data_IF_302944604724
#
_entry.id   IF_302944604724
#
_cell.length_a   1.000
_cell.length_b   1.000
_cell.length_c   1.000
_cell.angle_alpha   90.00
_cell.angle_beta   90.00
_cell.angle_gamma   90.00
#
_symmetry.space_group_name_H-M   'P 1'
#
loop_
_entity.id
_entity.type
_entity.pdbx_description
1 polymer ?
#
# COMPACT_ATOMS: atom_id res chain seq x y z
N UNK A 1 -30.82 29.08 93.90
CA UNK A 1 -29.61 29.45 93.66
C UNK A 1 -28.98 28.12 94.22
N UNK A 2 -27.86 27.79 93.27
CA UNK A 2 -27.44 26.22 93.54
C UNK A 2 -28.51 25.14 92.72
N UNK A 3 -27.68 24.58 91.68
CA UNK A 3 -26.46 24.00 91.32
C UNK A 3 -26.51 22.09 91.39
N UNK A 4 -27.35 22.27 89.98
CA UNK A 4 -26.96 20.74 89.57
C UNK A 4 -26.08 20.42 88.78
N UNK A 5 -25.77 19.24 89.08
CA UNK A 5 -24.69 18.24 88.25
C UNK A 5 -24.93 17.89 87.51
N UNK A 6 -24.92 17.73 86.16
CA UNK A 6 -24.96 16.45 84.78
C UNK A 6 -23.80 16.20 84.32
N UNK A 7 -23.58 14.32 84.53
CA UNK A 7 -22.96 13.98 84.36
C UNK A 7 -22.29 13.47 82.63
N UNK A 8 -21.05 13.24 82.57
CA UNK A 8 -20.70 13.36 80.92
C UNK A 8 -20.57 11.89 80.96
N UNK A 9 -21.11 11.79 79.80
CA UNK A 9 -21.23 10.22 79.10
C UNK A 9 -20.80 10.38 77.66
N UNK A 10 -19.84 9.90 77.94
CA UNK A 10 -18.65 10.02 76.43
C UNK A 10 -19.46 8.79 75.60
N UNK A 11 -19.57 9.88 73.96
CA UNK A 11 -19.64 8.65 72.52
C UNK A 11 -18.28 8.76 72.14
N UNK A 12 -17.56 7.43 72.02
CA UNK A 12 -16.36 7.22 71.09
C UNK A 12 -16.36 7.04 70.17
N UNK A 13 -15.56 8.01 69.12
CA UNK A 13 -15.68 7.92 67.42
C UNK A 13 -15.11 6.94 67.62
N UNK A 14 -15.04 6.01 66.45
CA UNK A 14 -13.94 5.48 65.49
C UNK A 14 -13.80 5.85 64.52
N UNK A 15 -12.84 6.14 64.43
CA UNK A 15 -11.90 6.84 62.73
C UNK A 15 -11.90 5.69 62.06
N UNK A 16 -12.05 5.17 61.56
CA UNK A 16 -11.44 3.88 60.69
C UNK A 16 -10.27 4.74 59.58
N UNK A 17 -9.32 5.14 59.82
CA UNK A 17 -8.39 5.54 59.01
C UNK A 17 -8.02 4.47 57.74
N UNK A 18 -8.27 4.78 56.76
CA UNK A 18 -7.87 3.78 55.67
C UNK A 18 -6.57 4.49 55.25
N UNK A 19 -5.31 3.32 55.38
CA UNK A 19 -4.49 3.95 54.98
C UNK A 19 -4.31 3.45 52.99
N UNK A 20 -3.88 4.52 52.12
CA UNK A 20 -3.95 4.19 50.99
C UNK A 20 -2.32 3.63 51.23
N UNK A 21 -2.29 2.69 50.71
CA UNK A 21 -0.48 1.89 50.37
C UNK A 21 -0.53 2.39 49.15
N UNK A 22 0.55 3.24 48.79
CA UNK A 22 0.78 3.31 47.73
C UNK A 22 1.74 2.39 47.37
N UNK A 23 1.65 1.67 46.61
CA UNK A 23 3.08 0.04 46.27
C UNK A 23 3.72 1.19 44.98
N UNK A 24 4.55 1.45 45.26
CA UNK A 24 5.44 1.92 44.25
C UNK A 24 6.26 0.79 43.23
N UNK A 25 4.90 0.32 42.29
CA UNK A 25 5.83 -1.15 41.46
C UNK A 25 6.50 -0.48 40.53
N UNK A 26 7.99 -1.20 40.53
CA UNK A 26 8.86 -1.45 39.74
C UNK A 26 8.18 -0.74 38.01
N UNK A 27 9.16 -0.19 36.98
CA UNK A 27 8.81 -0.22 36.10
C UNK A 27 8.57 -1.35 34.94
N UNK A 28 7.24 -1.57 34.70
CA UNK A 28 7.21 -2.98 34.11
C UNK A 28 7.72 -2.58 32.64
N UNK A 29 8.71 -3.71 32.51
CA UNK A 29 9.54 -3.92 31.40
C UNK A 29 8.83 -3.47 30.01
N UNK A 30 8.59 -2.93 29.32
CA UNK A 30 8.05 -2.32 28.13
C UNK A 30 7.76 -3.76 27.19
N UNK A 31 6.57 -4.31 27.37
CA UNK A 31 6.06 -5.01 26.41
C UNK A 31 5.78 -3.91 25.47
N UNK A 32 6.71 -4.51 23.51
CA UNK A 32 6.31 -3.32 22.54
C UNK A 32 4.59 -3.74 22.05
N UNK A 33 3.85 -3.58 22.55
CA UNK A 33 2.44 -4.57 22.20
C UNK A 33 2.20 -3.22 21.84
N UNK A 34 1.95 -2.56 20.76
CA UNK A 34 1.34 -1.72 20.09
C UNK A 34 -0.40 -1.56 20.42
N UNK A 35 -0.68 -0.33 20.58
CA UNK A 35 -2.47 0.03 21.02
C UNK A 35 -2.29 -0.27 22.90
N UNK A 36 -1.63 -1.31 22.93
CA UNK A 36 -1.74 -1.36 24.81
C UNK A 36 -1.42 0.19 25.61
N UNK A 37 -2.60 0.87 25.33
CA UNK A 37 -2.15 2.38 25.75
C UNK A 37 -2.38 2.40 27.16
N UNK A 38 -2.68 1.48 28.18
CA UNK A 38 -2.78 1.65 29.73
C UNK A 38 -1.34 0.89 30.42
N UNK A 39 -0.79 0.26 29.18
CA UNK A 39 -0.21 -0.43 30.08
C UNK A 39 -0.47 -2.00 30.53
N UNK A 40 -1.51 -2.27 30.06
CA UNK A 40 -1.65 -3.59 30.96
C UNK A 40 -1.13 -5.28 30.02
N UNK A 41 -0.94 -5.20 29.14
CA UNK A 41 0.20 -5.89 28.07
C UNK A 41 -0.97 -6.30 27.92
N UNK A 42 -2.37 -5.99 27.57
CA UNK A 42 -3.24 -6.60 26.47
C UNK A 42 -4.26 -5.52 25.73
N UNK A 43 -4.30 -5.60 24.58
CA UNK A 43 -4.79 -4.71 23.37
C UNK A 43 -6.44 -4.85 23.48
N UNK A 44 -7.49 -4.30 23.76
CA UNK A 44 -8.91 -4.60 23.47
C UNK A 44 -9.35 -2.79 23.76
N UNK A 45 -10.81 -3.20 24.25
CA UNK A 45 -11.86 -1.62 24.16
C UNK A 45 -11.26 -1.09 24.85
N UNK A 46 -10.93 -1.39 26.07
CA UNK A 46 -10.26 -0.23 26.80
C UNK A 46 -9.50 0.93 26.77
N UNK A 47 -8.45 -0.31 25.70
CA UNK A 47 -7.31 1.22 25.37
C UNK A 47 -7.82 2.17 24.41
N UNK A 48 -8.75 1.48 23.29
CA UNK A 48 -9.76 2.21 22.27
C UNK A 48 -10.23 3.48 23.12
N UNK A 49 -11.10 3.32 24.23
CA UNK A 49 -11.66 4.05 25.24
C UNK A 49 -10.48 5.40 25.60
N UNK A 50 -9.63 4.89 26.00
CA UNK A 50 -8.89 6.11 26.58
C UNK A 50 -7.73 6.75 25.38
N UNK A 51 -7.85 6.47 24.74
CA UNK A 51 -7.65 7.00 22.82
C UNK A 51 -8.95 8.09 23.24
N UNK A 52 -9.96 7.61 22.63
CA UNK A 52 -11.11 8.23 22.72
C UNK A 52 -11.22 9.25 23.58
N UNK A 53 -10.76 9.19 24.98
CA UNK A 53 -10.89 10.04 26.09
C UNK A 53 -9.77 11.12 26.04
N UNK A 54 -8.67 10.92 25.64
CA UNK A 54 -7.98 11.86 24.93
C UNK A 54 -7.92 12.78 23.96
N UNK A 55 -8.46 12.11 22.93
CA UNK A 55 -9.00 13.15 22.09
C UNK A 55 -10.14 14.08 22.70
N UNK A 56 -10.98 13.40 23.30
CA UNK A 56 -12.42 14.28 23.68
C UNK A 56 -11.55 15.59 24.50
N UNK A 57 -10.09 15.38 24.98
CA UNK A 57 -9.38 16.28 26.38
C UNK A 57 -10.52 15.81 27.30
N UNK A 58 -10.59 14.55 27.51
CA UNK A 58 -10.98 14.22 28.67
C UNK A 58 -10.30 13.96 29.88
N UNK A 59 -9.35 12.95 29.69
CA UNK A 59 -7.67 12.91 30.06
C UNK A 59 -6.46 13.78 29.58
N UNK A 60 -5.78 13.66 30.31
CA UNK A 60 -4.69 14.89 29.50
C UNK A 60 -3.36 13.88 29.56
N UNK A 61 -3.20 12.85 29.36
CA UNK A 61 -2.20 12.25 29.23
C UNK A 61 -2.63 10.00 29.49
N UNK A 62 -1.94 9.33 28.12
CA UNK A 62 -2.02 8.71 28.27
C UNK A 62 -0.82 7.41 29.62
N UNK A 63 -1.41 6.26 30.07
CA UNK A 63 -0.27 5.95 30.58
C UNK A 63 0.93 5.29 29.68
N UNK A 64 0.74 5.10 28.58
CA UNK A 64 1.78 4.60 27.57
C UNK A 64 1.46 4.68 26.34
N UNK A 65 1.34 6.28 26.29
CA UNK A 65 1.37 7.42 25.38
C UNK A 65 2.17 7.32 23.47
N UNK A 66 3.00 6.33 24.09
CA UNK A 66 3.77 6.17 23.11
C UNK A 66 3.91 4.62 22.30
N UNK A 67 2.52 4.69 22.48
CA UNK A 67 1.65 3.05 21.48
C UNK A 67 0.20 3.57 21.51
N UNK A 68 0.21 4.62 21.57
CA UNK A 68 -1.56 5.35 20.75
C UNK A 68 -1.52 5.30 19.56
N UNK A 69 -0.39 6.03 19.15
CA UNK A 69 -0.24 6.46 17.56
C UNK A 69 -0.26 4.94 16.70
N UNK A 70 -1.34 4.52 15.77
CA UNK A 70 -0.96 3.13 15.44
C UNK A 70 -1.08 3.23 13.95
N UNK A 71 -1.32 4.52 13.44
CA UNK A 71 -1.38 4.50 11.99
C UNK A 71 0.13 5.65 11.62
N UNK A 72 0.84 5.85 12.91
CA UNK A 72 1.98 6.35 12.80
C UNK A 72 1.99 8.12 12.58
N UNK A 73 0.90 9.05 12.11
CA UNK A 73 0.82 9.69 11.95
C UNK A 73 1.17 11.22 12.40
N UNK A 74 1.62 10.62 13.34
CA UNK A 74 2.37 11.77 14.65
C UNK A 74 0.91 11.97 15.72
N UNK A 75 -0.32 12.13 15.43
CA UNK A 75 -1.19 12.24 16.15
C UNK A 75 -2.10 11.17 16.92
N UNK A 76 -2.91 10.77 18.13
CA UNK A 76 -3.39 10.11 18.51
C UNK A 76 -4.89 10.32 18.66
N UNK A 77 -5.69 9.84 17.90
CA UNK A 77 -7.12 10.21 18.13
C UNK A 77 -7.72 9.22 18.11
N UNK A 78 -9.12 9.63 17.35
CA UNK A 78 -10.12 8.54 17.22
C UNK A 78 -10.00 7.60 15.83
N UNK A 79 -9.29 7.28 15.09
CA UNK A 79 -8.34 6.59 14.10
C UNK A 79 -8.27 5.74 14.74
N UNK A 80 -6.70 6.11 15.88
CA UNK A 80 -6.00 4.76 16.12
C UNK A 80 -6.87 3.99 17.15
N UNK A 81 -7.86 4.56 18.07
CA UNK A 81 -9.00 4.03 18.48
C UNK A 81 -9.92 3.14 17.42
N UNK A 82 -10.08 3.49 16.11
CA UNK A 82 -10.99 2.81 15.57
C UNK A 82 -10.19 1.35 14.98
N UNK A 83 -8.27 1.20 14.88
CA UNK A 83 -7.99 0.69 14.79
C UNK A 83 -8.08 -0.78 15.55
N UNK A 84 -8.08 -0.41 16.74
CA UNK A 84 -7.99 -1.13 18.03
C UNK A 84 -9.13 -1.84 17.99
N UNK A 85 -10.39 -1.29 18.08
CA UNK A 85 -11.56 -1.75 18.08
C UNK A 85 -12.04 -2.89 16.83
N UNK A 86 -10.97 -2.42 15.87
CA UNK A 86 -10.86 -3.87 14.49
C UNK A 86 -10.47 -4.74 14.51
N UNK A 87 -8.86 -4.58 15.61
CA UNK A 87 -8.62 -5.57 15.98
C UNK A 87 -9.11 -6.60 16.75
N UNK A 88 -9.58 -5.95 17.57
CA UNK A 88 -10.36 -6.57 18.67
C UNK A 88 -11.85 -7.36 18.23
N UNK A 89 -12.58 -6.92 17.37
CA UNK A 89 -13.02 -7.15 16.40
C UNK A 89 -13.20 -8.48 15.03
N UNK A 90 -11.78 -8.56 15.17
CA UNK A 90 -10.84 -9.72 14.18
C UNK A 90 -11.43 -8.99 12.71
N UNK A 91 -11.54 -8.20 12.68
CA UNK A 91 -11.31 -7.95 11.09
C UNK A 91 -10.37 -7.42 10.68
N UNK A 92 -9.24 -6.86 11.37
CA UNK A 92 -7.80 -6.68 11.24
C UNK A 92 -7.21 -7.76 12.31
N UNK A 93 -5.57 -8.26 11.76
CA UNK A 93 -5.25 -9.65 12.32
C UNK A 93 -3.93 -8.98 13.20
N UNK A 94 -3.69 -7.95 13.21
CA UNK A 94 -2.96 -7.03 14.40
C UNK A 94 -3.19 -5.16 14.40
N UNK A 95 -2.51 -4.60 15.20
CA UNK A 95 -2.62 -3.23 15.49
C UNK A 95 -1.70 -2.57 15.34
N UNK A 96 -0.26 -3.32 15.22
CA UNK A 96 1.29 -3.13 15.02
C UNK A 96 1.58 -2.48 13.34
N UNK A 97 2.18 -1.39 13.19
CA UNK A 97 1.52 -1.26 11.94
C UNK A 97 2.74 -2.03 11.19
N UNK A 98 2.50 -2.25 9.73
CA UNK A 98 2.92 -3.07 9.34
C UNK A 98 4.28 -3.10 8.81
N UNK A 99 5.26 -3.79 10.20
CA UNK A 99 7.04 -3.74 9.87
C UNK A 99 7.38 -4.83 9.39
N UNK A 100 7.68 -4.31 8.12
CA UNK A 100 7.88 -5.11 6.52
C UNK A 100 9.27 -5.67 7.28
N UNK A 101 9.77 -7.03 7.69
CA UNK A 101 10.90 -7.31 8.18
C UNK A 101 11.48 -7.48 6.93
N UNK A 102 12.67 -6.89 6.89
CA UNK A 102 13.35 -7.08 5.68
C UNK A 102 14.23 -8.63 5.22
N UNK A 103 14.24 -9.27 6.36
CA UNK A 103 14.88 -10.55 6.46
C UNK A 103 14.39 -11.68 4.80
N UNK A 104 13.32 -11.68 5.13
CA UNK A 104 12.54 -12.03 4.05
C UNK A 104 12.18 -11.62 2.92
N UNK A 105 13.46 -10.73 2.48
CA UNK A 105 13.49 -9.65 1.38
C UNK A 105 14.80 -10.58 0.88
N UNK A 106 15.72 -11.12 0.04
CA UNK A 106 16.69 -10.65 -0.92
C UNK A 106 16.25 -9.45 -1.24
N UNK A 107 16.97 -8.19 -0.97
CA UNK A 107 17.33 -7.20 -1.44
C UNK A 107 17.36 -7.31 -3.08
N UNK A 108 16.60 -6.32 -3.55
CA UNK A 108 15.96 -6.42 -5.04
C UNK A 108 14.85 -7.03 -5.75
N UNK A 109 14.33 -8.24 -4.68
CA UNK A 109 13.14 -8.97 -5.16
C UNK A 109 11.46 -8.09 -4.71
N UNK A 110 11.27 -7.29 -5.37
CA UNK A 110 9.69 -7.26 -5.56
C UNK A 110 8.98 -8.58 -5.69
N UNK A 111 8.11 -8.52 -5.12
CA UNK A 111 7.42 -9.98 -5.54
C UNK A 111 6.80 -10.50 -6.86
N UNK A 112 7.11 -10.78 -7.14
CA UNK A 112 7.58 -11.37 -8.74
C UNK A 112 6.29 -11.23 -9.06
N UNK A 113 5.59 -10.47 -10.55
CA UNK A 113 4.07 -10.03 -10.86
C UNK A 113 3.95 -11.14 -11.55
N UNK A 114 4.91 -12.70 -11.48
CA UNK A 114 4.53 -13.88 -11.64
C UNK A 114 3.29 -14.59 -11.46
N UNK A 115 2.38 -13.80 -10.62
CA UNK A 115 1.19 -14.39 -10.52
C UNK A 115 -0.09 -13.64 -10.86
N UNK A 116 0.11 -12.47 -11.48
CA UNK A 116 -1.14 -11.98 -12.23
C UNK A 116 -1.35 -12.76 -13.90
N UNK A 117 -2.50 -12.72 -13.98
CA UNK A 117 -3.21 -13.33 -15.33
C UNK A 117 -2.76 -11.91 -16.43
N UNK A 118 -2.94 -12.38 -17.77
CA UNK A 118 -3.02 -11.66 -18.87
C UNK A 118 -4.02 -10.27 -18.46
N UNK A 119 -5.02 -10.92 -18.03
CA UNK A 119 -6.12 -9.67 -17.65
C UNK A 119 -6.07 -9.48 -16.81
N UNK A 120 -5.04 -9.79 -15.05
CA UNK A 120 -5.26 -8.97 -14.28
C UNK A 120 -3.73 -7.86 -14.29
N UNK A 121 -3.35 -7.92 -15.45
CA UNK A 121 -2.05 -7.17 -15.96
C UNK A 121 -2.72 -6.01 -17.10
N UNK A 122 -3.80 -6.26 -17.68
CA UNK A 122 -4.61 -5.03 -18.70
C UNK A 122 -5.58 -4.59 -17.65
N UNK A 123 -6.62 -5.29 -16.84
CA UNK A 123 -7.08 -4.78 -16.20
C UNK A 123 -6.44 -3.71 -14.88
N UNK A 124 -5.32 -3.41 -14.61
CA UNK A 124 -4.96 -2.64 -14.29
C UNK A 124 -4.22 -1.29 -14.70
N UNK A 125 -3.79 -1.78 -15.96
CA UNK A 125 -3.71 -0.64 -17.12
C UNK A 125 -5.21 0.34 -17.26
N UNK A 126 -6.47 -0.44 -17.62
CA UNK A 126 -7.51 0.26 -17.60
C UNK A 126 -7.61 1.19 -16.23
N UNK A 127 -7.53 0.59 -14.93
CA UNK A 127 -8.09 1.13 -14.34
C UNK A 127 -8.12 1.80 -13.68
N UNK A 128 -6.35 2.07 -13.58
CA UNK A 128 -5.16 3.12 -13.25
C UNK A 128 -5.39 4.56 -13.87
N UNK A 129 -4.99 5.06 -14.80
CA UNK A 129 -6.07 6.43 -15.59
C UNK A 129 -7.85 7.22 -15.21
N UNK A 130 -7.98 5.59 -14.73
CA UNK A 130 -9.64 6.03 -14.39
C UNK A 130 -10.00 6.19 -12.86
N UNK A 131 -9.13 5.76 -11.47
CA UNK A 131 -9.29 5.80 -10.77
C UNK A 131 -8.27 7.33 -9.84
N UNK A 132 -8.61 7.99 -9.19
CA UNK A 132 -7.83 8.89 -8.34
C UNK A 132 -7.50 8.44 -7.17
N UNK A 133 -7.45 7.05 -6.26
CA UNK A 133 -7.55 6.36 -5.39
C UNK A 133 -6.30 5.50 -5.60
N UNK A 134 -5.45 5.92 -4.35
CA UNK A 134 -4.15 4.94 -4.54
C UNK A 134 -4.24 3.67 -4.33
N UNK A 135 -5.42 3.38 -4.56
CA UNK A 135 -5.61 2.01 -4.08
C UNK A 135 -6.79 1.50 -5.71
N UNK A 136 -6.19 0.63 -6.49
CA UNK A 136 -7.68 0.04 -7.02
C UNK A 136 -8.55 -0.81 -6.45
N UNK A 137 -10.05 -0.73 -6.47
CA UNK A 137 -10.89 -1.34 -6.07
C UNK A 137 -10.38 -2.99 -6.23
N UNK A 138 -9.71 -3.52 -5.40
CA UNK A 138 -9.91 -5.36 -5.78
C UNK A 138 -11.11 -6.18 -6.46
N UNK A 139 -12.16 -5.94 -6.05
CA UNK A 139 -13.15 -6.87 -6.22
C UNK A 139 -13.62 -5.51 -7.68
N UNK A 140 -13.51 -4.64 -8.07
CA UNK A 140 -13.88 -4.44 -10.23
C UNK A 140 -12.35 -4.93 -10.61
N UNK A 141 -11.12 -4.48 -10.07
CA UNK A 141 -10.23 -5.44 -10.49
C UNK A 141 -10.25 -6.47 -10.83
N UNK A 142 -10.42 -7.35 -10.24
CA UNK A 142 -10.93 -8.63 -10.29
C UNK A 142 -11.90 -9.67 -11.29
N UNK A 143 -13.28 -9.01 -11.35
CA UNK A 143 -14.27 -9.32 -12.24
C UNK A 143 -13.62 -9.06 -14.06
N UNK A 144 -13.05 -7.51 -13.56
CA UNK A 144 -12.19 -6.79 -14.82
C UNK A 144 -12.06 -8.07 -15.68
N UNK A 145 -10.54 -8.29 -14.89
CA UNK A 145 -9.34 -9.21 -14.83
C UNK A 145 -10.37 -10.82 -15.66
N UNK A 146 -11.10 -11.14 -15.00
CA UNK A 146 -11.83 -12.63 -15.28
C UNK A 146 -12.26 -12.31 -16.57
N UNK A 147 -12.98 -10.99 -16.61
CA UNK A 147 -13.73 -10.74 -17.96
C UNK A 147 -12.28 -10.91 -19.58
N UNK A 148 -11.45 -10.33 -19.16
CA UNK A 148 -10.64 -10.23 -19.98
C UNK A 148 -9.96 -11.26 -20.63
N UNK A 149 -9.46 -12.17 -19.26
CA UNK A 149 -8.97 -13.75 -19.41
C UNK A 149 -9.98 -14.80 -20.48
N UNK A 150 -11.09 -14.28 -19.92
CA UNK A 150 -12.33 -14.72 -21.07
C UNK A 150 -12.32 -14.29 -22.19
N UNK A 151 -11.93 -13.28 -22.58
CA UNK A 151 -12.04 -12.82 -23.90
C UNK A 151 -10.85 -13.02 -24.90
N UNK A 152 -9.26 -13.14 -24.05
CA UNK A 152 -8.35 -13.89 -24.45
C UNK A 152 -8.37 -14.88 -24.77
N UNK A 153 -8.89 -15.91 -23.74
CA UNK A 153 -9.33 -17.13 -24.33
C UNK A 153 -9.90 -17.72 -25.06
N UNK A 154 -10.70 -16.86 -25.38
CA UNK A 154 -11.90 -17.27 -26.65
C UNK A 154 -10.73 -16.98 -28.05
N UNK A 155 -10.06 -15.56 -28.18
CA UNK A 155 -9.29 -15.52 -29.54
C UNK A 155 -8.44 -15.93 -29.35
N UNK A 156 -7.44 -16.73 -28.08
CA UNK A 156 -6.42 -18.20 -28.20
C UNK A 156 -7.07 -19.19 -28.64
N UNK A 157 -8.50 -19.33 -28.18
CA UNK A 157 -8.88 -20.63 -28.90
C UNK A 157 -9.14 -21.02 -30.18
N UNK A 158 -9.65 -19.63 -31.08
CA UNK A 158 -9.77 -19.18 -32.43
C UNK A 158 -8.39 -19.30 -33.37
N UNK A 159 -7.59 -18.76 -32.18
CA UNK A 159 -6.37 -18.37 -33.03
C UNK A 159 -5.12 -18.71 -32.28
N UNK A 160 -4.89 -19.73 -32.51
CA UNK A 160 -3.53 -20.84 -31.08
C UNK A 160 -2.69 -20.39 -31.89
N UNK A 161 -1.94 -20.25 -32.92
CA UNK A 161 -0.90 -19.31 -33.56
C UNK A 161 -0.35 -18.27 -32.69
N UNK A 162 -1.53 -17.12 -31.92
CA UNK A 162 -1.04 -15.94 -31.26
C UNK A 162 -1.16 -15.99 -30.29
N UNK A 163 -1.25 -17.44 -29.17
CA UNK A 163 -0.95 -17.87 -27.95
C UNK A 163 -0.02 -16.95 -27.24
N UNK A 164 1.48 -17.10 -28.18
CA UNK A 164 2.51 -16.33 -27.12
C UNK A 164 2.72 -14.94 -26.67
N UNK A 165 1.72 -14.38 -27.96
CA UNK A 165 1.04 -13.18 -27.30
C UNK A 165 0.57 -12.65 -26.47
N UNK A 166 1.45 -12.02 -24.98
CA UNK A 166 1.03 -11.74 -23.63
C UNK A 166 1.02 -10.34 -23.77
N UNK A 167 0.49 -9.41 -22.58
CA UNK A 167 0.16 -8.45 -22.31
C UNK A 167 1.73 -8.04 -21.61
N UNK A 168 2.21 -7.02 -21.90
CA UNK A 168 3.53 -6.02 -21.70
C UNK A 168 3.14 -5.24 -20.32
N UNK A 169 3.41 -5.44 -19.32
CA UNK A 169 3.22 -4.27 -18.33
C UNK A 169 3.66 -3.39 -18.48
N UNK A 170 3.52 -1.78 -19.39
CA UNK A 170 3.87 -0.61 -19.83
C UNK A 170 4.26 -0.36 -18.30
N UNK A 171 3.62 -0.05 -17.09
CA UNK A 171 3.99 0.24 -15.73
C UNK A 171 3.81 -1.15 -14.84
N UNK A 172 4.71 -1.43 -13.95
CA UNK A 172 5.06 -2.53 -12.99
C UNK A 172 4.00 -1.79 -11.68
N UNK A 173 2.50 -2.53 -12.22
CA UNK A 173 1.45 -2.21 -10.84
C UNK A 173 2.17 -3.15 -9.05
N UNK A 174 1.86 -1.93 -8.75
CA UNK A 174 2.83 -2.31 -7.33
C UNK A 174 4.42 -1.61 -7.10
N UNK A 175 4.88 -1.13 -8.24
CA UNK A 175 6.44 -0.98 -8.12
C UNK A 175 6.20 0.78 -8.55
N UNK A 176 7.62 1.62 -7.77
CA UNK A 176 7.12 2.74 -8.36
C UNK A 176 9.09 3.11 -8.03
N UNK A 177 10.01 4.39 -8.29
CA UNK A 177 10.89 4.55 -9.14
C UNK A 177 11.26 5.85 -8.15
N UNK A 178 11.67 6.20 -7.64
CA UNK A 178 12.02 7.13 -6.56
C UNK A 178 13.51 7.69 -6.36
N UNK A 179 13.59 9.01 -6.64
CA UNK A 179 15.42 9.38 -6.45
C UNK A 179 14.92 10.68 -4.54
N UNK A 180 15.35 9.81 -3.78
CA UNK A 180 15.74 10.83 -2.41
C UNK A 180 16.23 12.29 -2.93
N UNK A 181 16.14 13.16 -1.89
CA UNK A 181 16.75 14.13 -1.30
C UNK A 181 17.84 13.91 -0.91
N UNK A 182 18.98 14.49 -0.82
CA UNK A 182 20.21 14.84 0.18
C UNK A 182 20.00 14.01 1.52
N UNK A 183 19.18 14.65 2.23
CA UNK A 183 18.91 14.30 3.51
C UNK A 183 18.30 13.06 3.57
N UNK A 184 17.20 12.92 2.97
CA UNK A 184 16.86 11.35 2.80
C UNK A 184 17.84 10.19 2.39
N UNK A 185 18.28 10.68 1.12
CA UNK A 185 19.30 9.72 1.07
C UNK A 185 20.61 9.49 2.06
N UNK A 186 21.17 10.18 2.78
CA UNK A 186 21.68 10.05 3.94
C UNK A 186 21.24 9.21 4.40
N UNK A 187 20.16 9.27 5.27
CA UNK A 187 19.26 8.55 6.18
C UNK A 187 19.22 6.81 5.67
N UNK A 188 18.81 7.14 4.11
CA UNK A 188 18.78 5.32 3.53
C UNK A 188 20.66 4.65 3.74
N UNK A 189 21.43 5.68 3.27
CA UNK A 189 22.77 5.59 3.31
C UNK A 189 23.12 4.54 4.79
N UNK A 190 22.43 5.32 5.74
CA UNK A 190 22.81 4.89 7.06
C UNK A 190 22.63 3.86 7.80
N UNK A 191 20.92 3.79 6.99
CA UNK A 191 20.27 2.26 7.49
C UNK A 191 20.43 1.07 6.34
N UNK A 192 21.49 1.54 5.65
CA UNK A 192 21.96 0.20 4.84
C UNK A 192 23.41 -0.15 4.99
N UNK A 193 23.97 0.73 5.92
CA UNK A 193 25.02 0.43 6.35
C UNK A 193 25.19 -0.39 7.29
N UNK A 194 23.92 -0.85 8.40
CA UNK A 194 23.67 -1.48 9.92
C UNK A 194 23.71 -2.71 9.18
N UNK A 195 23.01 -3.30 10.04
CA UNK A 195 22.90 -5.01 10.08
C UNK A 195 21.80 -5.65 8.98
N UNK A 196 22.50 -6.07 8.04
CA UNK A 196 21.17 -6.21 7.00
C UNK A 196 20.06 -7.27 7.28
N UNK A 197 20.22 -8.10 8.40
CA UNK A 197 19.58 -9.04 9.03
C UNK A 197 18.46 -8.58 9.69
N UNK A 198 18.27 -7.17 10.06
CA UNK A 198 17.47 -6.81 10.86
C UNK A 198 16.65 -5.43 10.40
N UNK A 199 16.97 -4.59 9.36
CA UNK A 199 16.37 -3.60 9.14
C UNK A 199 15.12 -3.23 8.92
N UNK A 200 14.37 -2.49 9.90
CA UNK A 200 12.98 -2.31 9.34
C UNK A 200 12.99 -0.29 8.62
N UNK A 201 12.36 -0.53 7.31
CA UNK A 201 12.63 0.62 6.40
C UNK A 201 12.03 1.69 7.25
N UNK A 202 12.43 2.29 8.43
CA UNK A 202 12.16 3.59 8.78
C UNK A 202 13.51 4.21 9.01
N UNK A 203 13.78 5.38 7.56
CA UNK A 203 14.46 6.41 7.55
C UNK A 203 14.76 7.70 8.51
N UNK A 204 13.68 7.83 9.21
CA UNK A 204 13.70 8.82 10.23
C UNK A 204 12.81 10.07 9.69
N UNK A 205 12.09 9.90 8.42
CA UNK A 205 11.66 10.90 7.47
C UNK A 205 10.09 10.63 8.12
N UNK A 206 9.38 10.97 9.13
CA UNK A 206 7.97 10.90 9.31
C UNK A 206 7.08 10.80 8.26
N UNK A 207 6.76 11.88 7.37
CA UNK A 207 6.16 11.89 6.14
C UNK A 207 6.35 10.28 5.02
N UNK A 208 7.52 10.66 4.98
CA UNK A 208 7.53 9.20 3.97
C UNK A 208 7.47 7.72 4.68
N UNK A 209 8.13 7.57 5.80
CA UNK A 209 8.15 6.40 6.98
C UNK A 209 6.06 5.81 6.67
N UNK A 210 5.67 7.00 7.42
CA UNK A 210 4.17 6.79 7.41
C UNK A 210 3.55 6.43 5.85
N UNK A 211 3.61 7.43 4.54
CA UNK A 211 3.02 7.03 3.84
C UNK A 211 3.64 5.66 2.89
N UNK A 212 5.09 5.37 3.43
CA UNK A 212 5.58 4.12 3.11
C UNK A 212 4.59 2.73 4.04
N UNK A 213 4.72 3.08 5.46
CA UNK A 213 3.60 2.18 6.14
C UNK A 213 2.06 2.18 5.37
N UNK A 214 2.15 2.71 5.78
CA UNK A 214 0.05 3.35 4.94
C UNK A 214 -0.11 2.66 3.47
N UNK A 215 0.97 2.45 2.79
CA UNK A 215 0.85 2.42 1.44
C UNK A 215 1.29 0.21 1.78
N UNK A 216 1.16 -0.50 2.24
CA UNK A 216 1.82 -1.34 2.88
C UNK A 216 2.90 -1.58 1.76
N UNK A 217 4.30 -1.05 1.67
CA UNK A 217 5.73 -1.23 1.86
C UNK A 217 6.24 -2.53 2.19
N UNK A 218 6.05 -3.67 1.00
CA UNK A 218 6.26 -5.22 1.01
C UNK A 218 8.02 -4.99 0.93
N UNK A 219 8.51 -4.02 0.34
CA UNK A 219 10.01 -4.23 0.05
C UNK A 219 10.76 -3.15 -0.82
N UNK A 220 11.99 -3.06 -0.78
CA UNK A 220 12.20 -1.98 -1.62
C UNK A 220 14.06 -2.68 -2.40
N UNK A 221 14.64 -1.91 -3.35
CA UNK A 221 15.79 -2.18 -4.20
C UNK A 221 16.47 -0.35 -3.76
N UNK A 222 17.77 -0.25 -3.72
CA UNK A 222 18.08 0.87 -3.50
C UNK A 222 19.53 1.01 -4.55
N UNK A 223 19.44 1.96 -5.58
CA UNK A 223 20.65 1.72 -6.45
C UNK A 223 21.63 3.12 -6.58
N UNK A 224 23.04 3.18 -6.88
CA UNK A 224 23.76 4.54 -6.71
C UNK A 224 23.91 4.81 -5.48
N UNK A 225 23.72 3.90 -4.25
CA UNK A 225 23.84 4.18 -2.86
C UNK A 225 25.54 4.28 -2.87
N UNK A 226 26.75 3.75 -3.70
CA UNK A 226 28.32 3.53 -3.61
C UNK A 226 28.76 5.21 -4.04
N UNK A 227 27.62 5.95 -4.72
CA UNK A 227 28.43 7.11 -5.26
C UNK A 227 28.00 8.60 -4.27
N UNK A 228 28.70 9.13 -3.49
CA UNK A 228 28.36 9.54 -2.34
C UNK A 228 27.52 11.08 -3.44
N UNK A 229 27.83 11.50 -4.47
CA UNK A 229 27.64 12.93 -5.49
C UNK A 229 26.60 12.57 -6.12
N UNK A 230 26.29 11.08 -6.54
CA UNK A 230 24.59 11.19 -7.04
C UNK A 230 24.08 10.93 -5.40
N UNK A 231 22.49 11.31 -6.33
CA UNK A 231 20.85 10.78 -5.64
C UNK A 231 20.95 9.38 -5.76
N UNK A 232 20.08 9.36 -4.21
CA UNK A 232 19.91 7.40 -4.37
C UNK A 232 18.64 7.38 -5.01
N UNK A 233 18.84 6.46 -5.97
CA UNK A 233 17.30 5.99 -6.80
C UNK A 233 17.01 5.22 -5.65
N UNK A 234 16.28 4.47 -5.54
CA UNK A 234 14.83 3.24 -5.13
C UNK A 234 14.23 3.21 -5.85
N UNK A 235 13.96 1.57 -6.23
CA UNK A 235 12.63 0.74 -6.41
C UNK A 235 11.74 0.39 -5.03
N UNK A 236 10.78 0.76 -4.79
CA UNK A 236 10.12 0.42 -4.03
C UNK A 236 8.95 -0.47 -4.33
N UNK A 237 8.53 -1.69 -3.66
CA UNK A 237 7.34 -2.65 -3.80
C UNK A 237 6.41 -2.72 -2.75
N UNK A 238 5.24 -2.47 -3.32
CA UNK A 238 3.87 -2.48 -2.99
C UNK A 238 3.16 -3.53 -3.18
N UNK A 239 1.83 -3.58 -2.80
CA UNK A 239 0.74 -5.09 -3.32
C UNK A 239 0.36 -4.14 -4.65
N UNK A 240 0.40 -5.49 -5.58
CA UNK A 240 -0.17 -5.20 -6.84
C UNK A 240 -1.65 -4.74 -7.66
N UNK A 241 -2.13 -4.33 -6.51
CA UNK A 241 -3.70 -3.05 -6.70
C UNK A 241 -3.55 -1.74 -6.27
N UNK A 242 -1.82 -1.41 -6.22
CA UNK A 242 -1.41 0.11 -5.77
C UNK A 242 -1.75 0.32 -7.45
N UNK A 243 -2.34 1.79 -6.93
CA UNK A 243 -2.43 2.95 -8.30
C UNK A 243 -0.61 3.69 -8.99
N UNK A 244 0.41 2.77 -9.24
CA UNK A 244 1.40 3.65 -8.97
C UNK A 244 1.12 4.82 -9.47
N UNK A 245 0.31 5.46 -10.43
CA UNK A 245 0.95 6.66 -10.53
C UNK A 245 0.13 7.60 -9.82
N UNK A 246 -1.35 7.64 -8.88
CA UNK A 246 -1.52 8.19 -8.00
C UNK A 246 -0.36 8.01 -6.84
N UNK A 247 0.30 7.35 -6.44
CA UNK A 247 1.17 6.59 -5.45
C UNK A 247 2.02 7.74 -5.66
N UNK A 248 2.62 7.55 -6.84
CA UNK A 248 4.24 8.64 -7.07
C UNK A 248 3.99 9.84 -7.04
N UNK A 249 2.41 10.15 -7.79
CA UNK A 249 1.85 12.04 -7.31
C UNK A 249 2.11 12.08 -5.66
N UNK A 250 1.55 11.28 -5.15
CA UNK A 250 1.99 11.54 -3.17
C UNK A 250 3.30 11.19 -2.74
N UNK A 251 4.54 10.30 -3.28
CA UNK A 251 5.83 10.65 -2.43
C UNK A 251 6.10 12.01 -3.84
N UNK A 252 5.72 12.26 -4.39
CA UNK A 252 6.45 13.58 -5.45
C UNK A 252 5.74 14.94 -4.62
N UNK A 253 5.23 14.73 -3.06
CA UNK A 253 4.44 15.33 -2.57
C UNK A 253 5.08 15.95 -1.13
N UNK A 254 6.07 14.93 -1.50
CA UNK A 254 7.17 15.19 0.07
C UNK A 254 7.94 15.90 0.05
N UNK A 255 8.24 16.71 0.92
CA UNK A 255 9.48 17.49 0.53
C UNK A 255 10.84 16.78 0.60
N UNK A 256 11.20 15.28 1.33
CA UNK A 256 12.23 14.95 1.39
C UNK A 256 12.35 13.60 0.14
N UNK A 257 11.65 13.91 -0.95
CA UNK A 257 11.67 13.32 -2.17
C UNK A 257 11.75 13.93 -3.42
N UNK A 258 13.27 14.07 -4.12
CA UNK A 258 13.41 14.51 -5.19
C UNK A 258 12.72 14.60 -6.69
N UNK A 259 12.30 13.27 -6.71
CA UNK A 259 11.20 12.96 -7.97
C UNK A 259 10.62 11.44 -7.64
N UNK A 260 9.25 10.80 -8.11
CA UNK A 260 8.68 9.81 -8.36
C UNK A 260 8.23 9.37 -9.61
N UNK A 261 7.84 8.33 -9.86
CA UNK A 261 7.34 7.93 -10.95
C UNK A 261 7.13 5.99 -10.99
N UNK A 262 6.31 6.16 -11.44
CA UNK A 262 5.69 4.52 -12.03
C UNK A 262 6.65 3.80 -12.53
N UNK A 263 7.19 2.98 -11.86
CA UNK A 263 8.21 1.47 -11.97
C UNK A 263 7.87 1.53 -13.59
N UNK A 264 8.22 1.74 -14.96
CA UNK A 264 8.33 1.46 -16.00
C UNK A 264 8.99 0.28 -16.74
N UNK A 265 8.70 -0.37 -17.59
CA UNK A 265 9.81 -0.85 -18.35
C UNK A 265 9.86 -0.84 -19.69
N UNK A 266 11.08 -0.49 -19.68
CA UNK A 266 11.62 0.15 -20.98
C UNK A 266 11.78 -1.49 -22.27
N UNK A 267 11.07 -0.87 -23.46
CA UNK A 267 11.49 -1.53 -24.54
C UNK A 267 9.99 -2.02 -25.13
N UNK A 268 10.66 -2.73 -26.46
CA UNK A 268 9.43 -2.87 -27.54
C UNK A 268 9.37 -4.28 -27.50
N UNK A 269 8.37 -5.14 -27.69
CA UNK A 269 7.45 -6.70 -27.77
C UNK A 269 6.39 -6.81 -28.15
N UNK A 270 6.00 -8.27 -28.16
CA UNK A 270 4.74 -8.80 -27.92
C UNK A 270 3.55 -8.12 -26.87
N UNK A 271 2.35 -7.03 -27.44
CA UNK A 271 1.57 -6.38 -26.30
C UNK A 271 0.22 -6.55 -27.16
N UNK A 272 -1.00 -6.32 -25.82
CA UNK A 272 -2.26 -6.64 -26.25
C UNK A 272 -2.64 -4.88 -25.61
N UNK A 273 -3.55 -4.82 -26.59
CA UNK A 273 -4.13 -3.18 -26.26
C UNK A 273 -5.98 -3.45 -26.42
N UNK A 274 -6.71 -3.51 -25.53
CA UNK A 274 -8.22 -3.86 -25.40
C UNK A 274 -8.53 -2.50 -25.05
N UNK A 275 -10.58 -2.06 -25.48
CA UNK A 275 -11.18 -0.99 -25.47
C UNK A 275 -12.54 -2.23 -25.50
N UNK A 276 -13.52 -1.73 -24.14
CA UNK A 276 -14.84 -2.08 -24.15
C UNK A 276 -15.66 -0.83 -24.54
N UNK A 277 -16.43 -1.48 -25.56
CA UNK A 277 -17.95 -0.40 -25.79
C UNK A 277 -18.56 -1.31 -25.89
N UNK A 278 -19.83 -0.78 -25.37
CA UNK A 278 -21.14 -1.26 -24.77
C UNK A 278 -20.88 -3.24 -24.70
N UNK A 279 -21.08 -4.02 -25.15
CA UNK A 279 -20.78 -5.44 -24.74
C UNK A 279 -20.02 -6.18 -25.84
N UNK A 280 -19.07 -5.79 -26.66
CA UNK A 280 -18.14 -5.76 -27.73
C UNK A 280 -16.66 -5.04 -27.09
N UNK A 281 -15.93 -6.10 -26.85
CA UNK A 281 -14.43 -6.31 -26.42
C UNK A 281 -13.88 -5.53 -27.96
N UNK A 282 -12.92 -4.82 -27.93
CA UNK A 282 -12.42 -4.72 -29.25
C UNK A 282 -10.95 -4.72 -28.67
N UNK A 283 -10.07 -5.61 -29.46
CA UNK A 283 -8.57 -6.08 -29.64
C UNK A 283 -7.53 -5.91 -30.17
N UNK A 284 -6.58 -5.70 -30.07
CA UNK A 284 -5.28 -5.77 -30.93
C UNK A 284 -4.14 -6.19 -30.40
N UNK A 285 -3.66 -7.07 -31.03
CA UNK A 285 -2.47 -7.99 -30.67
C UNK A 285 -1.43 -7.46 -31.74
N UNK A 286 -0.10 -7.21 -31.11
CA UNK A 286 0.66 -6.88 -31.48
C UNK A 286 1.71 -8.15 -31.40
N UNK A 287 2.16 -8.41 -32.19
CA UNK A 287 3.27 -9.67 -32.60
C UNK A 287 4.60 -9.10 -32.99
N UNK A 288 4.86 -7.93 -31.95
CA UNK A 288 6.58 -7.36 -31.99
C UNK A 288 7.62 -8.70 -31.57
N UNK A 289 8.55 -8.52 -32.36
CA UNK A 289 9.43 -9.37 -31.83
C UNK A 289 10.91 -8.21 -31.73
N UNK A 290 12.11 -7.99 -30.81
CA UNK A 290 13.12 -7.63 -30.76
C UNK A 290 13.02 -6.68 -29.41
N UNK A 291 14.07 -6.56 -28.82
CA UNK A 291 14.81 -5.33 -28.32
C UNK A 291 15.37 -3.96 -28.66
N UNK A 292 14.23 -4.32 -29.99
CA UNK A 292 15.07 -2.96 -30.51
C UNK A 292 14.49 -1.28 -29.84
N UNK A 293 15.08 -0.35 -29.86
CA UNK A 293 14.89 0.64 -29.04
C UNK A 293 14.27 1.81 -29.68
N UNK A 294 13.43 1.27 -30.89
CA UNK A 294 13.22 1.92 -32.12
C UNK A 294 11.56 1.57 -32.87
N UNK A 295 11.14 0.70 -31.81
CA UNK A 295 10.06 -0.13 -32.83
C UNK A 295 10.11 -1.33 -33.41
N UNK A 296 10.25 -2.47 -33.28
CA UNK A 296 10.15 -3.09 -34.07
C UNK A 296 8.91 -3.69 -34.46
N UNK A 297 8.47 -2.89 -34.86
CA UNK A 297 6.47 -3.42 -34.86
C UNK A 297 6.29 -4.58 -35.59
N UNK A 298 5.32 -5.37 -35.13
CA UNK A 298 5.35 -6.43 -35.31
C UNK A 298 3.65 -6.42 -36.32
N UNK A 299 3.26 -7.53 -37.01
CA UNK A 299 1.88 -7.81 -37.67
C UNK A 299 1.23 -7.40 -36.12
N UNK A 300 -0.03 -6.58 -37.19
CA UNK A 300 -1.42 -6.22 -35.89
C UNK A 300 -2.29 -7.47 -36.15
N UNK A 301 -2.62 -7.74 -35.29
CA UNK A 301 -4.05 -8.45 -35.28
C UNK A 301 -5.05 -7.76 -34.74
N UNK A 302 -6.50 -7.51 -35.40
CA UNK A 302 -7.24 -7.33 -34.65
C UNK A 302 -8.61 -8.21 -34.49
N UNK A 303 -9.45 -7.60 -33.72
CA UNK A 303 -10.45 -8.89 -33.57
C UNK A 303 -11.90 -7.97 -32.49
N UNK A 304 -12.90 -8.34 -32.54
CA UNK A 304 -14.27 -8.01 -31.90
C UNK A 304 -14.74 -9.38 -31.35
N UNK A 305 -14.61 -9.02 -30.37
CA UNK A 305 -15.26 -10.49 -28.90
C UNK A 305 -16.76 -9.54 -28.52
N UNK A 306 -17.76 -10.67 -28.91
CA UNK A 306 -19.05 -10.57 -27.89
C UNK A 306 -19.63 -11.88 -27.66
N UNK A 307 -20.20 -11.81 -26.61
CA UNK A 307 -20.34 -12.79 -25.66
C UNK A 307 -19.54 -14.07 -26.11
N UNK A 308 -18.88 -14.35 -26.38
CA UNK A 308 -17.35 -15.19 -26.85
C UNK A 308 -17.68 -15.62 -28.18
N UNK A 309 -18.20 -14.83 -28.70
CA UNK A 309 -18.33 -15.12 -30.55
C UNK A 309 -16.99 -14.32 -30.76
N UNK A 310 -15.68 -14.48 -31.20
CA UNK A 310 -14.49 -14.01 -31.88
C UNK A 310 -14.53 -13.53 -33.54
N UNK A 311 -14.88 -12.59 -33.63
CA UNK A 311 -15.10 -11.84 -35.33
C UNK A 311 -13.31 -11.01 -35.48
N UNK A 312 -12.43 -11.82 -36.00
CA UNK A 312 -11.41 -11.19 -37.06
C UNK A 312 -11.78 -9.51 -37.76
N UNK A 313 -11.41 -8.94 -37.44
CA UNK A 313 -11.15 -7.76 -38.33
C UNK A 313 -10.08 -7.48 -39.31
N UNK A 314 -10.91 -6.97 -40.48
CA UNK A 314 -9.08 -6.85 -41.49
C UNK A 314 -8.53 -5.56 -41.60
N UNK A 315 -7.53 -5.60 -41.65
CA UNK A 315 -6.89 -4.26 -41.16
C UNK A 315 -7.22 -3.06 -42.10
N UNK A 316 -7.73 -3.03 -43.15
CA UNK A 316 -8.48 -2.03 -43.61
C UNK A 316 -9.82 -1.42 -43.30
N UNK A 317 -10.39 -2.63 -42.61
CA UNK A 317 -11.46 -2.05 -42.14
C UNK A 317 -11.44 -1.47 -40.91
N UNK A 318 -10.45 -2.43 -39.89
CA UNK A 318 -10.05 -1.77 -38.66
C UNK A 318 -9.43 0.17 -38.65
N UNK A 319 -8.58 0.30 -39.76
CA UNK A 319 -7.91 1.27 -39.97
C UNK A 319 -8.97 2.63 -40.23
N UNK A 320 -10.63 2.29 -40.35
CA UNK A 320 -11.83 2.56 -40.72
C UNK A 320 -12.75 2.82 -40.13
N UNK A 321 -12.49 1.53 -38.71
CA UNK A 321 -12.98 1.94 -37.20
C UNK A 321 -12.57 2.58 -36.03
N UNK A 322 -13.34 4.03 -35.49
CA UNK A 322 -12.71 4.66 -34.67
C UNK A 322 -12.34 4.53 -33.36
N UNK A 323 -12.80 3.12 -33.31
CA UNK A 323 -12.38 2.41 -32.04
C UNK A 323 -11.00 2.08 -32.18
N UNK A 324 -10.94 0.71 -33.32
CA UNK A 324 -9.69 0.83 -33.67
C UNK A 324 -8.31 1.64 -33.85
N UNK A 325 -8.72 2.81 -34.51
CA UNK A 325 -7.81 3.77 -34.38
C UNK A 325 -7.47 4.24 -32.86
N UNK A 326 -8.39 5.00 -31.96
CA UNK A 326 -8.07 5.27 -30.45
C UNK A 326 -6.76 3.75 -30.14
N UNK A 327 -7.55 2.96 -30.52
CA UNK A 327 -6.05 1.50 -29.82
C UNK A 327 -5.00 1.87 -30.13
N UNK A 328 -4.83 1.90 -31.73
CA UNK A 328 -3.60 2.28 -32.31
C UNK A 328 -3.00 3.31 -32.14
N UNK A 329 -3.42 4.08 -31.74
CA UNK A 329 -2.83 5.57 -31.35
C UNK A 329 -2.43 5.41 -29.67
N UNK A 330 -2.45 4.69 -28.77
CA UNK A 330 -2.11 4.21 -27.77
C UNK A 330 -0.80 2.97 -27.65
N UNK A 331 -0.93 2.03 -28.85
CA UNK A 331 0.49 1.48 -29.07
C UNK A 331 1.87 2.58 -29.10
N UNK A 332 0.85 3.19 -30.34
CA UNK A 332 1.85 4.40 -30.53
C UNK A 332 2.43 5.65 -29.85
N UNK A 333 1.99 5.48 -28.67
CA UNK A 333 2.03 6.72 -27.55
C UNK A 333 3.47 6.45 -26.33
#
# INVERSE_FOLDING_TARGET
MGGRHYIIGFIAAGIATIAFLWISGAPADASNLFGDVDCNEIVSSIDAALILQLDAALIGSLPCENKSDLDEDGTTDSTDALTILQFEAQLIVSVEPPSVALADMTPGQCPSQGGLSDGGVLANEILAPESSGIFLSLDHRDRLADEIDGVLAAIRSEKPDLSHIRPRPIVLSGRLLLTASPSLGEAIRALLAGDPERVTFVTGHSSFDILNARLGLVGFAAFLVRIPELPIALSLCFPNHLNSSAAAAAFEALEEVASAAPDSLLGDGPDIELLKRDEIWYVILEDASGDCPAGCGGPLHFFQVSSGTVTRVDEAEAGSDPTFVELVQRIVA
#
